data_IF_530735676648
#
_entry.id   IF_530735676648
#
_cell.length_a   1.000
_cell.length_b   1.000
_cell.length_c   1.000
_cell.angle_alpha   90.00
_cell.angle_beta   90.00
_cell.angle_gamma   90.00
#
_symmetry.space_group_name_H-M   'P 1'
#
loop_
_entity.id
_entity.type
_entity.pdbx_description
1 polymer ?
#
# COMPACT_ATOMS: atom_id res chain seq x y z
N UNK A 1 -10.59 17.61 -1.97
CA UNK A 1 -10.54 16.12 -2.65
C UNK A 1 -8.90 15.68 -2.05
N UNK A 2 -8.92 14.70 -1.85
CA UNK A 2 -6.93 14.24 -1.11
C UNK A 2 -6.67 13.86 -2.11
N UNK A 3 -5.81 14.82 -2.93
CA UNK A 3 -4.91 14.25 -3.57
C UNK A 3 -3.48 13.75 -3.36
N UNK A 4 -3.85 12.22 -3.92
CA UNK A 4 -3.18 11.07 -3.58
C UNK A 4 -1.36 11.45 -3.17
N UNK A 5 -0.90 11.24 -2.12
CA UNK A 5 0.55 10.96 -2.00
C UNK A 5 1.66 10.50 -2.63
N UNK A 6 1.13 10.36 -4.36
CA UNK A 6 1.18 9.19 -5.24
C UNK A 6 3.28 9.41 -5.50
N UNK A 7 4.05 10.36 -5.74
CA UNK A 7 5.26 9.74 -5.27
C UNK A 7 6.22 9.51 -4.18
N UNK A 8 5.44 9.43 -2.75
CA UNK A 8 5.75 9.25 -1.71
C UNK A 8 5.93 7.54 -1.36
N UNK A 9 7.24 7.51 -1.17
CA UNK A 9 7.31 5.95 -0.16
C UNK A 9 7.29 6.67 1.55
N UNK A 10 7.27 5.42 2.04
CA UNK A 10 7.10 5.25 3.38
C UNK A 10 8.01 3.63 4.00
N UNK A 11 8.63 4.23 4.91
CA UNK A 11 9.70 3.55 5.02
C UNK A 11 9.63 3.19 6.88
N UNK A 12 9.11 1.63 7.61
CA UNK A 12 8.95 1.69 8.55
C UNK A 12 9.86 0.96 9.32
N UNK A 13 9.85 1.30 10.45
CA UNK A 13 11.24 0.12 11.46
C UNK A 13 12.36 0.45 11.03
N UNK A 14 12.77 2.09 10.80
CA UNK A 14 14.18 2.50 10.47
C UNK A 14 14.64 3.10 11.92
N UNK A 15 15.39 2.55 12.57
CA UNK A 15 15.91 3.46 14.04
C UNK A 15 16.34 5.34 14.28
N UNK A 16 16.13 5.55 14.81
CA UNK A 16 16.09 7.14 15.28
C UNK A 16 17.63 7.09 15.57
N UNK A 17 18.21 8.06 14.88
CA UNK A 17 19.47 8.81 15.01
C UNK A 17 19.83 9.92 15.82
N UNK A 18 20.94 10.59 16.56
CA UNK A 18 20.99 11.40 16.97
C UNK A 18 21.36 12.73 15.62
N UNK A 19 20.93 13.84 15.90
CA UNK A 19 21.45 14.84 14.67
C UNK A 19 21.18 14.25 13.32
N UNK A 20 19.96 13.27 13.35
CA UNK A 20 19.34 12.80 12.38
C UNK A 20 18.74 14.25 10.76
N UNK A 21 19.45 14.27 10.09
CA UNK A 21 18.85 15.21 9.21
C UNK A 21 18.62 14.95 7.68
N UNK A 22 18.31 16.10 6.53
CA UNK A 22 17.78 15.43 5.65
C UNK A 22 19.10 14.46 4.63
N UNK A 23 19.95 15.01 4.85
CA UNK A 23 21.10 14.22 3.95
C UNK A 23 21.30 12.56 4.77
N UNK A 24 21.66 12.57 5.90
CA UNK A 24 21.80 11.31 6.94
C UNK A 24 20.65 10.51 6.23
N UNK A 25 18.92 11.11 6.27
CA UNK A 25 17.89 10.36 6.07
C UNK A 25 18.30 9.40 4.25
N UNK A 26 18.73 10.68 3.36
CA UNK A 26 18.92 9.99 2.30
C UNK A 26 20.17 9.31 1.67
N UNK A 27 21.14 9.54 2.49
CA UNK A 27 21.75 8.47 2.87
C UNK A 27 21.42 6.86 3.40
N UNK A 28 20.58 7.26 4.37
CA UNK A 28 20.00 5.80 4.85
C UNK A 28 18.86 4.99 3.50
N UNK A 29 18.17 5.79 2.99
CA UNK A 29 17.47 4.75 1.79
C UNK A 29 18.38 4.46 0.68
N UNK A 30 19.60 5.23 0.26
CA UNK A 30 20.71 4.83 -0.87
C UNK A 30 21.67 3.40 0.12
N UNK A 31 21.63 3.46 1.27
CA UNK A 31 21.93 2.02 1.76
C UNK A 31 21.05 1.35 1.64
N UNK A 32 19.89 1.33 1.98
CA UNK A 32 19.04 0.24 1.98
C UNK A 32 18.82 -0.27 0.68
N UNK A 33 18.98 0.81 -0.53
CA UNK A 33 18.64 0.66 -2.26
C UNK A 33 19.88 -0.56 -2.31
N UNK A 34 21.17 0.04 -2.17
CA UNK A 34 22.45 -0.73 -1.94
C UNK A 34 22.06 -2.15 -1.55
N UNK A 35 21.69 -2.62 0.27
CA UNK A 35 21.62 -3.75 0.84
C UNK A 35 20.49 -4.49 0.21
N UNK A 36 19.86 -3.88 -0.74
CA UNK A 36 18.31 -4.99 -0.83
C UNK A 36 18.11 -5.14 -2.49
N UNK A 37 18.71 -3.90 -3.49
CA UNK A 37 18.19 -3.81 -4.93
C UNK A 37 19.29 -3.34 -5.28
N UNK A 38 20.10 -4.47 -5.50
CA UNK A 38 21.74 -4.04 -6.44
C UNK A 38 21.55 -3.38 -7.60
N UNK A 39 20.24 -3.95 -8.75
CA UNK A 39 19.98 -3.83 -9.74
C UNK A 39 19.59 -2.31 -9.89
N UNK A 40 19.24 -1.76 -8.70
CA UNK A 40 18.82 -0.28 -8.67
C UNK A 40 19.56 0.92 -8.49
N UNK A 41 20.55 0.37 -7.95
CA UNK A 41 22.23 1.02 -7.26
C UNK A 41 23.01 1.18 -8.64
N UNK A 42 22.71 1.42 -9.83
CA UNK A 42 23.26 1.65 -11.29
C UNK A 42 22.57 2.23 -11.63
N UNK A 43 21.35 2.46 -11.62
CA UNK A 43 19.98 3.63 -12.37
C UNK A 43 20.21 4.89 -11.51
N UNK A 44 20.60 5.65 -12.31
CA UNK A 44 21.06 7.56 -12.37
C UNK A 44 19.95 8.51 -12.36
N UNK A 45 18.75 7.73 -12.01
CA UNK A 45 16.67 8.27 -12.07
C UNK A 45 16.79 8.15 -10.68
N UNK A 46 17.82 7.69 -9.24
CA UNK A 46 17.36 7.88 -8.30
C UNK A 46 16.97 9.19 -7.53
N UNK A 47 16.27 10.56 -7.92
CA UNK A 47 15.79 11.47 -7.84
C UNK A 47 15.26 11.58 -6.16
N UNK A 48 15.37 11.73 -5.11
CA UNK A 48 14.59 12.24 -3.88
C UNK A 48 14.55 13.92 -4.16
N UNK A 49 13.46 14.10 -4.39
CA UNK A 49 12.67 16.18 -3.76
C UNK A 49 12.53 15.97 -2.16
N UNK A 50 12.70 15.38 -1.02
CA UNK A 50 12.54 15.79 -0.18
C UNK A 50 12.16 14.12 1.04
N UNK A 51 12.94 14.59 1.78
CA UNK A 51 13.09 12.83 2.87
C UNK A 51 13.04 13.77 4.03
N UNK A 52 11.62 13.12 5.03
CA UNK A 52 11.88 13.72 6.08
C UNK A 52 10.58 12.42 7.35
N UNK A 53 11.01 12.39 8.81
CA UNK A 53 10.22 11.53 9.85
C UNK A 53 9.23 12.52 9.81
N UNK A 54 8.12 11.37 10.08
CA UNK A 54 6.85 11.92 10.27
C UNK A 54 5.99 11.10 11.84
N UNK A 55 5.61 12.06 12.59
CA UNK A 55 5.48 13.39 12.72
C UNK A 55 7.26 14.15 12.78
N UNK A 56 6.91 15.47 12.68
CA UNK A 56 8.40 16.45 12.51
C UNK A 56 9.17 16.45 14.23
N UNK A 57 8.12 15.93 15.19
CA UNK A 57 8.37 16.21 16.34
C UNK A 57 8.29 14.77 16.91
N UNK A 58 9.82 14.68 17.80
CA UNK A 58 9.79 13.30 18.67
C UNK A 58 8.97 13.22 19.85
N UNK A 59 8.38 12.51 20.14
CA UNK A 59 7.35 12.51 21.16
C UNK A 59 8.47 11.24 22.10
N UNK A 60 8.99 11.28 23.52
CA UNK A 60 9.39 10.38 23.98
C UNK A 60 8.36 9.09 24.57
N UNK A 61 6.84 9.06 24.62
CA UNK A 61 6.09 8.36 24.89
C UNK A 61 5.87 7.13 24.25
N UNK A 62 6.96 7.28 22.47
CA UNK A 62 6.37 6.68 21.46
C UNK A 62 7.85 5.25 21.53
N UNK A 63 6.86 4.20 21.42
CA UNK A 63 8.23 3.09 21.90
C UNK A 63 8.70 2.03 20.35
N UNK A 64 7.42 3.02 19.09
CA UNK A 64 7.88 2.86 17.72
C UNK A 64 8.91 4.00 17.03
N UNK A 65 9.33 3.28 16.24
CA UNK A 65 10.51 4.79 15.58
C UNK A 65 9.86 5.28 14.76
N UNK A 66 9.75 6.49 14.25
CA UNK A 66 8.88 7.18 13.73
C UNK A 66 9.04 6.97 12.06
N UNK A 67 7.90 6.90 11.62
CA UNK A 67 8.04 6.74 9.98
C UNK A 67 9.14 7.59 9.60
N UNK A 68 9.64 7.56 8.45
CA UNK A 68 10.25 8.21 6.92
C UNK A 68 9.39 8.04 6.26
N UNK A 69 9.04 9.42 5.10
CA UNK A 69 8.38 9.50 4.37
C UNK A 69 9.51 10.17 3.08
N UNK A 70 9.51 10.06 2.66
CA UNK A 70 10.58 9.85 1.47
C UNK A 70 9.93 10.50 -0.56
N UNK A 71 9.87 11.57 -0.76
CA UNK A 71 9.53 12.17 -1.75
C UNK A 71 10.19 11.73 -3.11
N UNK A 72 9.99 11.43 -3.75
CA UNK A 72 10.74 10.83 -5.40
C UNK A 72 9.88 11.76 -5.75
N UNK A 73 10.97 12.17 -6.92
CA UNK A 73 10.93 12.98 -8.24
C UNK A 73 10.22 12.82 -9.08
N UNK A 74 10.36 11.60 -9.75
CA UNK A 74 9.93 10.54 -10.28
C UNK A 74 8.78 9.50 -9.71
N UNK A 75 7.42 9.01 -10.11
CA UNK A 75 6.76 8.20 -9.57
C UNK A 75 7.07 6.62 -10.11
N UNK A 76 7.55 6.87 -11.11
CA UNK A 76 8.26 5.68 -12.06
C UNK A 76 9.40 4.90 -10.92
N UNK A 77 9.72 5.34 -10.38
CA UNK A 77 11.01 5.19 -9.35
C UNK A 77 10.66 4.26 -8.09
N UNK A 78 9.86 5.53 -7.28
CA UNK A 78 9.06 4.59 -6.67
C UNK A 78 8.55 3.40 -6.55
N UNK A 79 7.67 3.19 -7.78
CA UNK A 79 6.84 1.98 -8.05
C UNK A 79 8.00 0.95 -8.34
N UNK A 80 9.23 1.25 -9.03
CA UNK A 80 10.17 0.11 -9.06
C UNK A 80 10.65 0.02 -7.98
N UNK A 81 11.11 0.78 -6.91
CA UNK A 81 11.87 0.06 -5.51
C UNK A 81 10.31 0.17 -4.95
N UNK A 82 9.10 -0.07 -4.91
CA UNK A 82 7.94 -0.98 -4.37
C UNK A 82 7.91 -2.37 -4.78
N UNK A 83 8.02 -2.87 -6.16
CA UNK A 83 8.13 -3.56 -6.98
C UNK A 83 9.31 -4.68 -6.48
N UNK A 84 10.20 -4.17 -6.46
CA UNK A 84 11.60 -4.90 -5.81
C UNK A 84 11.71 -5.67 -4.09
N UNK A 85 10.84 -4.53 -3.63
CA UNK A 85 11.00 -5.04 -2.52
C UNK A 85 9.16 -5.64 -2.37
N UNK A 86 8.37 -6.12 -3.25
CA UNK A 86 7.57 -7.44 -2.98
C UNK A 86 8.65 -8.17 -3.76
N UNK A 87 8.78 -8.07 -4.62
CA UNK A 87 9.38 -9.74 -5.22
C UNK A 87 10.75 -10.29 -4.33
N UNK A 88 11.10 -9.43 -3.56
CA UNK A 88 12.48 -9.52 -2.54
C UNK A 88 11.88 -10.48 -1.42
N UNK A 89 10.62 -9.94 -0.85
CA UNK A 89 9.58 -10.35 0.05
C UNK A 89 10.67 -9.78 1.81
N UNK A 90 11.81 -9.76 1.57
CA UNK A 90 12.20 -9.78 3.04
C UNK A 90 13.08 -8.62 2.50
N UNK A 91 12.78 -7.33 3.20
CA UNK A 91 13.81 -6.17 3.44
C UNK A 91 14.63 -5.58 4.67
N UNK A 92 15.68 -5.40 4.02
CA UNK A 92 16.70 -5.14 5.75
C UNK A 92 17.57 -3.79 5.77
N UNK A 93 17.93 -2.99 6.57
CA UNK A 93 18.32 -2.12 7.05
C UNK A 93 19.75 -2.17 8.04
N UNK A 94 21.13 -2.20 7.63
CA UNK A 94 21.59 -3.33 8.62
C UNK A 94 21.64 -4.18 9.56
N UNK A 95 20.95 -5.21 8.80
CA UNK A 95 20.45 -6.73 9.08
C UNK A 95 19.38 -6.45 9.64
N UNK A 96 18.41 -5.24 10.07
CA UNK A 96 17.24 -5.27 10.36
C UNK A 96 15.93 -5.35 9.67
N UNK A 97 14.94 -6.11 9.60
CA UNK A 97 14.09 -6.41 9.00
C UNK A 97 13.10 -5.05 8.62
N UNK A 98 12.71 -4.11 8.02
CA UNK A 98 12.26 -2.80 7.45
C UNK A 98 10.41 -3.42 6.44
N UNK A 99 9.92 -2.27 6.37
CA UNK A 99 9.29 -2.41 5.94
C UNK A 99 9.03 -0.92 4.23
N UNK A 100 8.78 -1.54 3.58
CA UNK A 100 8.63 -0.38 2.52
C UNK A 100 7.23 -0.31 2.02
N UNK A 101 6.17 1.28 1.95
CA UNK A 101 5.23 0.98 1.70
C UNK A 101 5.05 2.28 0.81
N UNK A 102 3.43 2.04 -0.20
CA UNK A 102 3.28 3.43 -1.08
C UNK A 102 2.58 4.74 0.46
N UNK A 103 2.87 5.51 0.30
CA UNK A 103 2.16 6.44 1.37
C UNK A 103 0.75 6.86 0.29
N UNK A 104 -0.62 6.37 1.31
CA UNK A 104 -1.72 6.86 0.83
C UNK A 104 -2.53 7.50 1.90
N UNK A 105 -3.59 8.40 1.11
CA UNK A 105 -4.14 8.84 2.01
C UNK A 105 -5.38 7.51 3.12
N UNK A 106 -6.04 8.41 3.82
CA UNK A 106 -6.94 7.70 4.90
C UNK A 106 -7.97 7.04 3.90
N UNK A 107 -8.57 7.90 3.21
CA UNK A 107 -9.47 7.13 1.86
C UNK A 107 -9.30 6.27 1.00
N UNK A 108 -7.72 6.34 0.55
CA UNK A 108 -7.81 5.56 -0.22
C UNK A 108 -6.78 4.00 0.56
N UNK A 109 -6.16 4.27 1.93
CA UNK A 109 -6.13 2.81 2.55
C UNK A 109 -7.39 1.83 2.72
N UNK A 110 -8.53 2.73 3.62
CA UNK A 110 -9.93 2.51 3.28
C UNK A 110 -10.73 1.57 1.89
N UNK A 111 -10.19 2.46 0.94
CA UNK A 111 -11.33 1.63 -0.49
C UNK A 111 -9.91 0.60 -0.68
N UNK A 112 -8.90 0.52 -0.16
CA UNK A 112 -8.35 -0.80 -0.46
C UNK A 112 -8.18 -1.94 0.35
N UNK A 113 -8.54 -1.63 2.17
CA UNK A 113 -9.21 -2.60 2.64
C UNK A 113 -10.64 -3.17 2.67
N UNK A 114 -11.28 -2.54 1.79
CA UNK A 114 -12.46 -2.83 1.50
C UNK A 114 -12.34 -4.02 0.31
N UNK A 115 -11.33 -3.88 -0.68
CA UNK A 115 -10.60 -5.52 -1.55
C UNK A 115 -10.24 -6.43 -0.93
N UNK A 116 -9.96 -6.62 0.46
CA UNK A 116 -9.32 -7.36 0.88
C UNK A 116 -9.80 -8.44 0.81
N UNK A 117 -10.70 -8.71 1.42
CA UNK A 117 -11.79 -10.33 1.12
C UNK A 117 -11.45 -10.89 0.39
N UNK A 118 -12.03 -9.93 -0.89
CA UNK A 118 -11.91 -9.95 -2.26
C UNK A 118 -11.23 -11.07 -3.15
N UNK A 119 -9.68 -9.86 -2.99
CA UNK A 119 -8.64 -10.21 -3.01
C UNK A 119 -8.44 -11.30 -2.45
N UNK A 120 -8.16 -11.59 -1.69
CA UNK A 120 -8.18 -13.30 -0.80
C UNK A 120 -8.80 -14.13 -1.88
N UNK A 121 -10.08 -14.16 -1.67
CA UNK A 121 -10.64 -15.12 -2.88
C UNK A 121 -10.24 -15.66 -4.08
N UNK A 122 -9.66 -14.27 -4.68
CA UNK A 122 -9.30 -14.11 -5.97
C UNK A 122 -8.00 -15.47 -6.05
N UNK A 123 -7.50 -15.14 -5.11
CA UNK A 123 -5.70 -15.69 -4.83
C UNK A 123 -6.23 -16.58 -4.79
N UNK A 124 -6.68 -17.36 -3.50
CA UNK A 124 -7.49 -18.75 -3.88
C UNK A 124 -7.66 -19.63 -4.93
N UNK A 125 -8.57 -18.94 -5.63
CA UNK A 125 -8.76 -19.63 -6.88
C UNK A 125 -8.20 -18.99 -8.57
N UNK A 126 -6.81 -18.49 -8.08
CA UNK A 126 -5.69 -18.69 -8.89
C UNK A 126 -5.79 -17.16 -10.12
N UNK A 127 -6.90 -16.53 -9.87
CA UNK A 127 -7.39 -15.22 -10.03
C UNK A 127 -6.12 -14.11 -10.55
N UNK A 128 -5.04 -14.29 -10.19
CA UNK A 128 -3.75 -13.22 -10.32
C UNK A 128 -4.56 -12.14 -9.61
N UNK A 129 -4.92 -11.94 -8.72
CA UNK A 129 -5.46 -10.74 -8.31
C UNK A 129 -4.52 -9.35 -7.84
N UNK A 130 -4.60 -8.26 -8.28
CA UNK A 130 -3.17 -6.97 -8.52
C UNK A 130 -4.27 -5.70 -7.80
N UNK A 131 -3.75 -5.01 -7.24
CA UNK A 131 -4.56 -3.90 -6.69
C UNK A 131 -3.76 -2.83 -6.85
N UNK A 132 -3.99 -2.25 -7.83
CA UNK A 132 -3.45 -0.72 -8.64
C UNK A 132 -3.61 0.38 -7.83
N UNK A 133 -3.14 1.41 -8.20
CA UNK A 133 -3.27 2.80 -8.02
C UNK A 133 -4.16 3.40 -8.28
N UNK A 134 -4.92 4.23 -8.00
CA UNK A 134 -5.50 4.46 -6.30
C UNK A 134 -5.72 3.29 -5.62
N UNK A 135 -6.89 2.72 -5.99
CA UNK A 135 -7.37 1.70 -5.43
C UNK A 135 -8.03 0.98 -6.55
N UNK A 136 -7.94 0.60 -7.55
CA UNK A 136 -8.39 -0.52 -8.73
C UNK A 136 -7.89 -2.10 -8.33
N UNK A 137 -9.31 -2.72 -8.38
CA UNK A 137 -8.37 -4.05 -8.64
C UNK A 137 -8.26 -4.55 -9.80
N UNK A 138 -7.63 -5.64 -9.75
CA UNK A 138 -7.28 -6.41 -11.18
C UNK A 138 -7.36 -7.82 -11.01
N UNK A 139 -7.79 -8.45 -12.01
CA UNK A 139 -7.28 -10.15 -12.27
C UNK A 139 -7.95 -10.21 -13.61
N UNK A 140 -7.27 -11.48 -13.84
CA UNK A 140 -7.07 -12.24 -15.18
C UNK A 140 -8.95 -12.94 -15.26
N UNK A 141 -9.82 -12.89 -15.96
CA UNK A 141 -10.87 -13.85 -16.09
C UNK A 141 -10.98 -13.66 -17.66
N UNK A 142 -11.40 -14.99 -18.21
CA UNK A 142 -11.09 -15.39 -19.20
C UNK A 142 -10.32 -15.07 -20.65
N UNK A 143 -8.70 -14.83 -19.98
CA UNK A 143 -7.73 -14.64 -20.63
C UNK A 143 -7.54 -13.25 -20.22
N UNK A 144 -8.52 -12.24 -20.40
CA UNK A 144 -7.96 -10.99 -20.27
C UNK A 144 -7.82 -10.40 -18.88
N UNK A 145 -7.18 -8.82 -18.46
CA UNK A 145 -6.94 -8.43 -17.37
C UNK A 145 -8.44 -7.44 -16.86
N UNK A 146 -9.19 -7.83 -16.26
CA UNK A 146 -10.05 -6.86 -15.90
C UNK A 146 -9.79 -5.93 -14.82
N UNK A 147 -10.13 -4.96 -14.94
CA UNK A 147 -10.11 -3.83 -13.86
C UNK A 147 -11.77 -3.00 -13.46
N UNK A 148 -11.00 -2.63 -11.87
CA UNK A 148 -12.47 -2.49 -11.03
C UNK A 148 -12.04 -1.00 -10.21
N UNK A 149 -12.63 -0.01 -10.31
CA UNK A 149 -12.70 1.22 -9.75
C UNK A 149 -12.90 1.28 -8.08
N UNK A 150 -14.66 0.35 -8.48
CA UNK A 150 -15.22 0.24 -7.36
C UNK A 150 -15.82 -0.97 -7.23
N UNK A 151 -16.62 -1.41 -6.48
CA UNK A 151 -17.24 -2.85 -5.91
C UNK A 151 -18.57 -2.81 -7.42
N UNK A 152 -19.22 -1.37 -7.44
CA UNK A 152 -20.86 -1.95 -8.15
C UNK A 152 -20.43 -2.29 -9.22
N UNK A 153 -19.35 -1.80 -10.26
CA UNK A 153 -18.69 -2.02 -11.41
C UNK A 153 -18.12 -3.56 -11.48
N UNK A 154 -17.56 -4.17 -10.32
CA UNK A 154 -17.33 -5.34 -9.92
C UNK A 154 -18.62 -6.44 -9.83
N UNK A 155 -19.88 -6.14 -8.70
CA UNK A 155 -21.32 -6.48 -9.05
C UNK A 155 -21.88 -6.84 -10.64
N UNK A 156 -21.63 -5.56 -11.65
CA UNK A 156 -22.17 -5.62 -12.77
C UNK A 156 -21.57 -6.44 -13.51
N UNK A 157 -20.61 -7.04 -12.98
CA UNK A 157 -19.76 -7.94 -14.00
C UNK A 157 -19.88 -8.85 -13.80
N UNK A 158 -20.10 -9.83 -12.55
CA UNK A 158 -20.31 -10.59 -12.18
C UNK A 158 -21.76 -10.93 -12.53
N UNK A 159 -22.56 -10.73 -12.70
CA UNK A 159 -24.31 -10.67 -12.58
C UNK A 159 -24.30 -11.43 -13.65
N UNK A 160 -23.41 -10.97 -15.11
CA UNK A 160 -23.59 -12.00 -16.41
C UNK A 160 -22.49 -13.49 -15.99
N UNK A 161 -21.76 -13.48 -14.94
CA UNK A 161 -20.91 -15.02 -15.34
C UNK A 161 -21.32 -15.37 -13.92
N UNK A 162 -22.10 -16.58 -13.86
CA UNK A 162 -22.34 -17.53 -12.72
C UNK A 162 -21.21 -17.99 -11.86
N UNK A 163 -20.23 -18.61 -12.94
CA UNK A 163 -19.34 -18.84 -11.83
C UNK A 163 -18.09 -18.04 -11.23
N UNK A 164 -18.33 -16.99 -11.50
CA UNK A 164 -17.33 -15.91 -10.75
C UNK A 164 -18.58 -14.92 -9.74
N UNK A 165 -19.74 -15.16 -9.91
CA UNK A 165 -20.97 -15.14 -9.30
C UNK A 165 -20.76 -15.58 -7.66
N UNK A 166 -21.00 -17.19 -8.04
CA UNK A 166 -20.84 -17.66 -6.84
C UNK A 166 -19.17 -17.95 -6.08
N UNK A 167 -17.99 -17.79 -6.88
CA UNK A 167 -16.94 -17.74 -6.21
C UNK A 167 -16.93 -16.17 -5.31
N UNK A 168 -17.83 -15.13 -5.57
CA UNK A 168 -17.49 -13.80 -5.23
C UNK A 168 -18.33 -14.00 -4.04
N UNK A 169 -19.85 -14.77 -3.77
CA UNK A 169 -20.97 -14.58 -3.32
C UNK A 169 -20.75 -13.97 -1.95
N UNK A 170 -20.25 -14.51 -1.27
CA UNK A 170 -19.70 -14.25 0.25
C UNK A 170 -19.14 -12.80 0.67
N UNK A 171 -17.74 -12.18 -0.16
CA UNK A 171 -17.18 -11.39 -0.21
C UNK A 171 -18.08 -10.33 -0.24
N UNK A 172 -19.51 -10.21 -1.03
CA UNK A 172 -19.89 -9.24 -2.05
C UNK A 172 -21.75 -9.15 -1.05
N UNK A 173 -21.85 -10.34 -0.33
CA UNK A 173 -22.65 -10.73 0.66
C UNK A 173 -22.40 -10.10 1.88
N UNK A 174 -21.26 -10.19 2.08
CA UNK A 174 -20.79 -9.28 3.64
C UNK A 174 -21.30 -8.24 4.15
N UNK A 175 -21.26 -7.36 3.08
CA UNK A 175 -22.05 -6.18 3.08
C UNK A 175 -23.33 -6.05 3.32
N UNK A 176 -23.99 -6.57 2.39
CA UNK A 176 -25.91 -6.89 2.81
C UNK A 176 -25.94 -6.80 4.24
N UNK A 177 -25.19 -7.46 5.09
CA UNK A 177 -25.86 -7.79 6.15
C UNK A 177 -24.94 -6.53 7.01
N UNK A 178 -24.20 -5.55 6.82
CA UNK A 178 -23.23 -4.29 7.25
C UNK A 178 -24.08 -3.42 7.39
N UNK A 179 -25.07 -3.11 6.31
CA UNK A 179 -26.06 -1.80 5.85
C UNK A 179 -26.82 -1.77 7.07
N UNK A 180 -27.41 -3.18 7.76
CA UNK A 180 -28.14 -3.45 8.81
C UNK A 180 -27.66 -3.33 10.35
N UNK A 181 -26.74 -2.37 10.57
CA UNK A 181 -26.32 -2.47 12.23
C UNK A 181 -27.14 -0.84 12.61
N UNK A 182 -28.36 -1.04 13.57
CA UNK A 182 -28.62 -0.18 13.95
C UNK A 182 -27.70 0.61 14.65
N UNK A 183 -27.32 2.21 14.72
CA UNK A 183 -26.60 2.98 16.11
C UNK A 183 -27.26 2.92 17.34
N UNK A 184 -26.99 1.99 17.99
CA UNK A 184 -27.52 1.98 19.16
C UNK A 184 -26.91 3.06 19.73
N UNK A 185 -27.74 4.05 19.53
CA UNK A 185 -27.52 5.69 20.13
C UNK A 185 -28.26 5.41 21.74
N UNK A 186 -26.84 5.38 22.48
CA UNK A 186 -26.74 5.13 24.35
C UNK A 186 -26.67 6.51 24.42
N UNK A 187 -28.50 7.24 24.85
CA UNK A 187 -29.00 7.66 25.23
C UNK A 187 -28.62 7.74 26.56
N UNK A 188 -28.01 8.31 27.96
CA UNK A 188 -27.82 8.42 28.91
C UNK A 188 -27.94 9.31 29.56
N UNK A 189 -29.34 9.61 30.26
CA UNK A 189 -29.96 10.64 31.62
C UNK A 189 -28.37 11.11 32.40
#
# INVERSE_FOLDING_TARGET
MGLCKRPNLRLIGVPESEGENGTKLENTLQDIIQENFPNLVGQANIQIQEIQRTPQRYSWRRATPRHIIARFTKVEMKEKILRAAREKGRVTHKGKPIRLTADFSAEALQARREWGPIFNILKEKNFQPRISYPHKLSFISEGEIKSFTDKQMLRDFVTTRPALQETLKEALNMERNNRYQPLQKHAKM
#
